data_IF_106803990030
#
_entry.id   IF_106803990030
#
_cell.length_a   1.000
_cell.length_b   1.000
_cell.length_c   1.000
_cell.angle_alpha   90.00
_cell.angle_beta   90.00
_cell.angle_gamma   90.00
#
_symmetry.space_group_name_H-M   'P 1'
#
loop_
_entity.id
_entity.type
_entity.pdbx_description
1 polymer ?
#
# COMPACT_ATOMS: atom_id res chain seq x y z
N UNK A 1 -23.38 -22.44 -29.52
CA UNK A 1 -22.43 -22.75 -29.38
C UNK A 1 -22.36 -22.99 -27.72
N UNK A 2 -22.96 -24.63 -27.08
CA UNK A 2 -22.77 -24.53 -25.49
C UNK A 2 -21.16 -25.11 -25.11
N UNK A 3 -20.20 -23.60 -24.44
CA UNK A 3 -19.41 -23.82 -24.21
C UNK A 3 -19.13 -24.79 -22.84
N UNK A 4 -18.75 -26.47 -23.20
CA UNK A 4 -18.74 -27.48 -21.92
C UNK A 4 -17.63 -27.20 -21.50
N UNK A 5 -17.68 -26.20 -20.15
CA UNK A 5 -16.58 -26.23 -19.57
C UNK A 5 -16.26 -27.43 -18.69
N UNK A 6 -15.21 -28.36 -18.64
CA UNK A 6 -15.19 -29.16 -17.69
C UNK A 6 -14.46 -28.73 -16.42
N UNK A 7 -15.63 -28.65 -15.61
CA UNK A 7 -15.54 -27.91 -14.34
C UNK A 7 -15.41 -28.85 -13.32
N UNK A 8 -14.74 -29.93 -13.57
CA UNK A 8 -14.20 -31.30 -12.57
C UNK A 8 -13.18 -31.23 -12.59
N UNK A 9 -12.01 -30.48 -13.64
CA UNK A 9 -11.28 -30.43 -14.15
C UNK A 9 -10.66 -29.30 -13.58
N UNK A 10 -11.42 -28.21 -13.74
CA UNK A 10 -11.48 -26.89 -13.81
C UNK A 10 -10.89 -26.86 -12.08
N UNK A 11 -12.09 -27.27 -11.22
CA UNK A 11 -12.18 -27.02 -9.55
C UNK A 11 -10.78 -27.17 -9.46
N UNK A 12 -10.42 -28.64 -9.73
CA UNK A 12 -8.95 -29.43 -9.34
C UNK A 12 -8.20 -28.79 -9.18
N UNK A 13 -7.89 -27.64 -10.57
CA UNK A 13 -6.94 -27.05 -10.63
C UNK A 13 -7.21 -25.71 -10.08
N UNK A 14 -8.53 -25.10 -10.43
CA UNK A 14 -8.43 -23.65 -9.69
C UNK A 14 -9.61 -23.44 -8.86
N UNK A 15 -9.77 -24.22 -7.61
CA UNK A 15 -11.39 -23.89 -7.39
C UNK A 15 -11.63 -22.53 -6.88
N UNK A 16 -10.96 -21.21 -6.25
CA UNK A 16 -11.72 -20.12 -6.10
C UNK A 16 -11.97 -19.52 -7.18
N UNK A 17 -11.17 -19.69 -8.43
CA UNK A 17 -11.98 -18.66 -9.33
C UNK A 17 -13.34 -19.42 -9.77
N UNK A 18 -13.57 -20.91 -9.83
CA UNK A 18 -14.42 -21.84 -10.43
C UNK A 18 -15.49 -21.35 -9.16
N UNK A 19 -15.52 -21.23 -7.94
CA UNK A 19 -16.87 -20.56 -7.40
C UNK A 19 -16.80 -19.50 -7.12
N UNK A 20 -16.13 -18.29 -8.09
CA UNK A 20 -16.31 -17.04 -8.41
C UNK A 20 -17.34 -16.57 -9.64
N UNK A 21 -16.79 -17.60 -10.68
CA UNK A 21 -17.42 -17.86 -11.66
C UNK A 21 -19.57 -18.48 -11.37
N UNK A 22 -19.39 -20.15 -10.47
CA UNK A 22 -20.20 -20.08 -10.71
C UNK A 22 -21.03 -19.29 -9.07
N UNK A 23 -20.95 -18.64 -8.05
CA UNK A 23 -21.46 -17.79 -7.59
C UNK A 23 -22.10 -16.44 -8.42
N UNK A 24 -21.49 -16.13 -9.70
CA UNK A 24 -21.84 -15.14 -10.45
C UNK A 24 -22.63 -15.41 -11.31
N UNK A 25 -23.35 -16.71 -11.87
CA UNK A 25 -23.95 -17.12 -12.57
C UNK A 25 -24.63 -17.55 -11.57
N UNK A 26 -25.10 -17.90 -10.74
CA UNK A 26 -26.35 -17.89 -9.36
C UNK A 26 -26.77 -16.92 -9.04
N UNK A 27 -25.69 -15.49 -8.98
CA UNK A 27 -26.33 -13.93 -8.77
C UNK A 27 -26.68 -13.45 -9.66
N UNK A 28 -26.47 -13.91 -10.94
CA UNK A 28 -27.58 -13.39 -12.27
C UNK A 28 -28.78 -13.98 -12.22
N UNK A 29 -28.91 -15.58 -11.93
CA UNK A 29 -29.94 -16.05 -12.27
C UNK A 29 -30.87 -16.11 -10.86
N UNK A 30 -30.59 -14.54 -9.98
CA UNK A 30 -31.41 -14.26 -8.96
C UNK A 30 -31.39 -14.97 -7.64
N UNK A 31 -30.64 -15.99 -7.78
CA UNK A 31 -30.45 -17.22 -6.26
C UNK A 31 -29.64 -15.89 -5.32
N UNK A 32 -30.13 -16.27 -3.92
CA UNK A 32 -29.87 -15.43 -3.03
C UNK A 32 -29.26 -16.35 -2.24
N UNK A 33 -27.58 -16.78 -3.13
CA UNK A 33 -26.76 -17.46 -2.40
C UNK A 33 -26.14 -17.55 -1.01
N UNK A 34 -26.95 -16.53 -0.56
CA UNK A 34 -26.60 -16.11 1.04
C UNK A 34 -25.47 -16.49 1.42
N UNK A 35 -24.16 -15.03 0.64
CA UNK A 35 -22.64 -15.32 0.96
C UNK A 35 -22.16 -13.85 0.38
N UNK A 36 -22.94 -13.29 1.44
CA UNK A 36 -22.07 -12.40 1.60
C UNK A 36 -22.17 -11.39 3.65
N UNK A 37 -22.40 -12.36 4.13
CA UNK A 37 -21.64 -12.05 5.27
C UNK A 37 -20.24 -11.54 4.01
N UNK A 38 -20.04 -10.41 3.72
CA UNK A 38 -19.97 -9.54 3.77
C UNK A 38 -19.71 -9.29 5.50
N UNK A 39 -18.77 -9.45 6.13
CA UNK A 39 -18.14 -9.18 6.79
C UNK A 39 -17.72 -7.76 6.88
N UNK A 40 -19.05 -6.72 7.00
CA UNK A 40 -18.56 -5.65 6.98
C UNK A 40 -16.95 -5.27 7.45
N UNK A 41 -16.34 -5.69 6.26
CA UNK A 41 -14.83 -5.20 6.72
C UNK A 41 -14.60 -3.94 7.75
N UNK A 42 -14.88 -3.90 8.76
CA UNK A 42 -14.63 -2.85 9.34
C UNK A 42 -13.12 -2.26 9.75
N UNK A 43 -13.05 -1.60 8.33
CA UNK A 43 -11.41 -1.02 8.09
C UNK A 43 -11.14 0.10 9.36
N UNK A 44 -10.07 -0.22 9.96
CA UNK A 44 -9.14 0.42 10.57
C UNK A 44 -8.13 0.95 10.19
N UNK A 45 -7.80 2.46 10.40
CA UNK A 45 -6.53 2.97 10.12
C UNK A 45 -5.63 2.55 10.90
N UNK A 46 -4.17 2.06 10.69
CA UNK A 46 -3.36 2.30 11.47
C UNK A 46 -2.60 3.28 11.62
N UNK A 47 -2.54 4.52 12.69
CA UNK A 47 -1.74 5.38 13.07
C UNK A 47 -0.37 5.09 12.49
N UNK A 48 0.07 6.08 11.80
CA UNK A 48 1.61 5.79 11.69
C UNK A 48 2.17 7.03 11.87
N UNK A 49 1.35 8.12 12.04
CA UNK A 49 2.15 9.65 12.65
C UNK A 49 3.30 9.84 13.66
N UNK A 50 3.19 9.03 14.61
CA UNK A 50 4.08 9.32 15.82
C UNK A 50 5.86 7.92 15.22
N UNK A 51 5.58 7.38 13.59
CA UNK A 51 6.63 7.07 13.47
C UNK A 51 7.22 7.00 11.82
N UNK A 52 6.62 7.88 11.59
CA UNK A 52 6.64 8.54 10.13
C UNK A 52 7.67 9.75 10.52
N UNK A 53 8.56 9.70 9.30
CA UNK A 53 10.22 9.95 9.34
C UNK A 53 10.71 10.87 7.66
N UNK A 54 9.50 10.84 7.19
CA UNK A 54 9.87 11.76 5.47
C UNK A 54 8.64 11.98 5.35
N UNK A 55 8.99 13.15 4.84
CA UNK A 55 7.80 13.62 3.75
C UNK A 55 7.44 13.31 2.60
N UNK A 56 6.64 13.64 1.40
CA UNK A 56 6.71 13.58 0.12
C UNK A 56 7.62 13.52 -0.47
N UNK A 57 7.65 14.93 0.13
CA UNK A 57 8.88 15.50 -1.26
C UNK A 57 9.92 16.59 -0.38
N UNK A 58 11.17 16.63 -1.06
CA UNK A 58 12.00 17.94 -0.48
C UNK A 58 11.43 19.17 -0.42
N UNK A 59 11.64 20.05 0.70
CA UNK A 59 10.95 21.41 1.10
C UNK A 59 12.50 22.12 1.66
N UNK A 60 13.38 22.51 0.90
CA UNK A 60 14.76 22.57 1.31
C UNK A 60 14.39 24.09 1.61
N UNK A 61 13.74 25.30 1.24
CA UNK A 61 13.38 26.12 1.38
C UNK A 61 12.59 26.39 2.75
N UNK A 62 11.89 24.85 3.46
CA UNK A 62 11.35 24.97 4.97
C UNK A 62 12.76 23.81 6.21
N UNK A 63 12.43 24.34 7.26
CA UNK A 63 12.67 23.66 8.01
C UNK A 63 11.54 22.45 7.92
N UNK A 64 12.44 20.92 7.75
CA UNK A 64 11.91 20.02 7.77
C UNK A 64 12.61 18.34 7.37
N UNK A 65 12.03 17.48 7.65
CA UNK A 65 12.59 15.85 7.12
C UNK A 65 12.93 16.22 5.69
N UNK A 66 13.73 15.43 5.20
CA UNK A 66 13.71 14.97 3.35
C UNK A 66 12.55 14.23 2.92
N UNK A 67 12.40 14.46 2.03
CA UNK A 67 11.27 13.94 1.28
C UNK A 67 11.70 12.33 1.13
N UNK A 68 10.30 11.94 0.56
CA UNK A 68 11.35 10.22 1.11
C UNK A 68 12.22 9.65 -0.08
N UNK A 69 12.13 10.11 -1.44
CA UNK A 69 13.15 9.67 -2.40
C UNK A 69 14.42 11.10 -2.37
N UNK A 70 14.85 12.07 -1.66
CA UNK A 70 15.28 12.54 -2.38
C UNK A 70 15.72 13.76 -3.01
N UNK A 71 15.11 15.21 -2.83
CA UNK A 71 15.08 16.03 -4.51
C UNK A 71 15.52 15.20 -6.03
N UNK A 72 14.62 15.57 -6.41
CA UNK A 72 15.02 15.61 -8.49
C UNK A 72 13.73 15.40 -8.74
N UNK A 73 13.70 14.41 -10.02
CA UNK A 73 12.92 14.10 -10.48
C UNK A 73 11.93 12.72 -10.33
N UNK A 74 12.22 11.99 -9.16
CA UNK A 74 11.82 11.39 -8.54
C UNK A 74 10.86 12.14 -7.62
N UNK A 75 10.73 12.82 -7.25
CA UNK A 75 10.17 13.93 -6.04
C UNK A 75 8.50 13.69 -6.33
N UNK A 76 8.01 13.28 -4.95
CA UNK A 76 6.15 12.96 -4.98
C UNK A 76 6.04 14.21 -4.55
N UNK A 77 6.18 15.23 -4.98
CA UNK A 77 5.60 16.53 -4.83
C UNK A 77 4.36 16.95 -5.55
N UNK A 78 4.10 15.69 -6.38
CA UNK A 78 2.62 16.05 -6.61
C UNK A 78 1.64 14.59 -6.91
N UNK A 79 2.06 13.56 -5.85
CA UNK A 79 1.65 12.92 -5.04
C UNK A 79 1.00 13.49 -3.44
N UNK A 80 -0.52 13.20 -3.25
CA UNK A 80 -1.59 12.82 -4.43
C UNK A 80 -1.59 13.67 -5.12
N UNK A 81 -2.07 15.15 -5.21
CA UNK A 81 -2.12 16.40 -5.63
C UNK A 81 -1.15 17.28 -5.92
N UNK A 82 -1.63 18.37 -6.33
CA UNK A 82 0.00 19.48 -6.62
C UNK A 82 0.43 20.08 -5.38
N UNK A 83 1.02 20.16 -5.15
CA UNK A 83 1.43 20.29 -3.22
C UNK A 83 2.74 21.89 -3.81
N UNK A 84 3.29 21.90 -4.47
CA UNK A 84 4.13 23.37 -5.19
C UNK A 84 2.89 23.82 -5.90
N UNK A 85 1.96 23.93 -5.79
CA UNK A 85 1.43 24.89 -6.94
C UNK A 85 1.96 25.70 -8.37
N UNK A 86 2.53 24.82 -8.78
CA UNK A 86 3.43 24.55 -10.26
C UNK A 86 2.73 23.40 -11.09
N UNK A 87 2.60 23.72 -12.01
CA UNK A 87 1.83 22.86 -13.08
C UNK A 87 3.31 22.06 -13.37
N UNK A 88 3.50 20.79 -12.86
CA UNK A 88 4.57 20.01 -13.93
C UNK A 88 4.83 20.60 -15.11
N UNK A 89 3.98 20.07 -16.24
CA UNK A 89 4.70 19.99 -17.59
C UNK A 89 4.35 21.47 -18.11
N UNK A 90 3.68 22.64 -17.91
CA UNK A 90 3.48 24.10 -18.21
C UNK A 90 4.68 24.98 -17.36
N UNK A 91 4.84 24.13 -16.14
CA UNK A 91 5.55 25.45 -14.93
C UNK A 91 4.90 26.42 -14.93
N UNK A 92 3.15 26.81 -14.80
CA UNK A 92 2.91 27.57 -14.09
C UNK A 92 2.00 27.68 -13.07
N UNK A 93 1.89 28.79 -12.83
CA UNK A 93 0.77 28.98 -10.96
C UNK A 93 -0.15 27.82 -11.45
N UNK A 94 -0.45 26.86 -10.41
CA UNK A 94 -2.12 26.25 -10.37
C UNK A 94 -2.31 26.06 -8.94
N UNK A 95 -3.83 26.28 -7.80
CA UNK A 95 -3.76 26.41 -6.86
C UNK A 95 -3.58 24.95 -6.50
N UNK A 96 -3.21 25.35 -5.10
CA UNK A 96 -2.85 24.54 -4.01
C UNK A 96 -4.27 23.78 -3.79
N UNK A 97 -4.19 22.25 -4.09
CA UNK A 97 -5.69 21.44 -3.50
C UNK A 97 -5.43 20.83 -2.33
N UNK A 98 -6.13 20.90 -1.48
CA UNK A 98 -6.68 20.69 -0.07
C UNK A 98 -5.74 19.33 -0.16
N UNK A 99 -5.13 18.73 1.24
CA UNK A 99 -4.63 17.71 0.92
C UNK A 99 -5.77 16.30 1.31
N UNK A 100 -5.71 15.33 0.17
CA UNK A 100 -6.64 14.06 0.57
C UNK A 100 -6.16 13.40 1.69
N UNK A 101 -6.74 13.79 2.68
CA UNK A 101 -6.49 12.80 3.47
C UNK A 101 -6.82 10.98 3.31
N UNK A 102 -8.31 10.59 2.94
CA UNK A 102 -8.28 9.55 2.58
C UNK A 102 -8.14 9.87 1.03
N UNK A 103 -7.61 7.89 0.53
CA UNK A 103 -7.76 7.88 -0.87
C UNK A 103 -8.29 6.59 -1.08
N UNK A 104 -9.03 5.83 -2.11
CA UNK A 104 -8.91 4.56 -2.50
C UNK A 104 -7.95 4.35 -3.66
N UNK A 105 -6.96 2.93 -3.05
CA UNK A 105 -5.85 2.74 -4.20
C UNK A 105 -6.10 1.51 -4.27
N UNK A 106 -6.09 0.83 -5.48
CA UNK A 106 -6.20 -0.76 -6.00
C UNK A 106 -7.31 -1.35 -4.81
N UNK A 107 -8.71 -0.54 -4.98
CA UNK A 107 -9.48 -0.74 -4.13
C UNK A 107 -9.63 -0.89 -2.44
N UNK A 108 -8.62 -0.53 -1.94
CA UNK A 108 -8.68 -0.34 -1.07
C UNK A 108 -8.31 1.01 0.23
N UNK A 109 -9.36 1.47 0.84
CA UNK A 109 -9.47 2.92 1.46
C UNK A 109 -8.05 3.08 2.34
N UNK A 110 -7.13 4.23 1.96
CA UNK A 110 -5.98 4.62 3.17
C UNK A 110 -6.22 5.70 3.19
N UNK A 111 -5.97 5.96 4.95
CA UNK A 111 -5.61 7.34 5.22
C UNK A 111 -3.93 7.63 5.66
N UNK A 112 -4.44 8.57 5.08
CA UNK A 112 -2.78 9.33 4.97
C UNK A 112 -2.28 10.32 6.06
N UNK A 113 -1.21 10.26 6.44
CA UNK A 113 -0.42 11.48 7.41
C UNK A 113 -0.72 12.95 6.31
N UNK A 114 -1.28 13.77 6.45
CA UNK A 114 -1.31 15.09 6.04
C UNK A 114 0.18 15.64 6.80
N UNK A 115 1.36 16.02 5.45
CA UNK A 115 2.83 16.63 6.26
C UNK A 115 2.68 17.83 6.93
N UNK A 116 1.46 18.83 6.81
CA UNK A 116 1.73 20.02 7.15
C UNK A 116 1.05 19.68 8.86
N UNK A 117 0.49 18.94 8.95
CA UNK A 117 -0.15 18.27 9.89
C UNK A 117 0.79 17.96 10.91
N UNK A 118 1.80 17.28 10.47
CA UNK A 118 2.53 16.24 11.27
C UNK A 118 4.23 16.93 10.78
N UNK A 119 4.48 17.93 11.10
CA UNK A 119 6.05 18.21 11.22
C UNK A 119 6.61 18.08 9.88
N UNK A 120 6.34 18.09 8.80
CA UNK A 120 6.16 17.53 7.61
C UNK A 120 6.74 16.08 7.09
N UNK A 121 6.20 15.27 8.08
CA UNK A 121 6.40 13.91 8.18
C UNK A 121 5.16 13.14 7.88
N UNK A 122 5.05 12.32 6.37
CA UNK A 122 3.80 11.93 6.08
C UNK A 122 3.98 10.42 5.76
N UNK A 123 5.63 9.78 5.72
CA UNK A 123 6.08 8.52 5.09
C UNK A 123 6.91 7.35 6.28
N UNK A 124 6.78 6.58 6.29
CA UNK A 124 7.85 5.47 7.02
C UNK A 124 8.78 5.19 6.49
N UNK A 125 9.69 5.51 5.61
CA UNK A 125 11.30 4.85 5.27
C UNK A 125 12.17 4.24 6.52
N UNK A 126 12.42 2.80 5.47
CA UNK A 126 13.22 1.94 6.64
C UNK A 126 14.54 2.23 5.61
N UNK A 127 16.09 2.35 6.29
CA UNK A 127 16.87 2.29 5.85
C UNK A 127 17.82 0.85 4.99
N UNK A 128 17.71 0.81 4.07
CA UNK A 128 19.02 -0.36 3.48
C UNK A 128 20.48 -0.51 4.13
N UNK A 129 21.11 -1.55 3.80
CA UNK A 129 22.58 -1.29 4.89
C UNK A 129 23.46 0.12 4.52
N UNK A 130 23.41 0.45 3.28
CA UNK A 130 23.99 2.07 3.09
C UNK A 130 23.04 3.16 3.51
N UNK A 131 22.10 3.53 3.78
CA UNK A 131 21.44 4.50 4.45
C UNK A 131 21.23 4.20 6.20
N UNK A 132 22.63 4.85 6.76
CA UNK A 132 23.05 4.82 8.19
C UNK A 132 22.08 5.76 8.83
N UNK A 133 21.62 6.82 8.20
CA UNK A 133 20.76 8.03 9.03
C UNK A 133 19.29 6.90 9.00
N UNK A 134 18.57 6.36 8.24
CA UNK A 134 17.03 5.82 8.32
C UNK A 134 16.90 5.08 9.33
N UNK A 135 16.10 4.79 10.06
CA UNK A 135 15.55 3.71 11.15
C UNK A 135 15.40 2.32 10.19
N UNK A 136 16.27 1.27 11.10
CA UNK A 136 16.36 -0.17 10.18
C UNK A 136 14.56 -1.12 10.93
N UNK A 137 14.25 -0.65 12.02
CA UNK A 137 13.02 -1.04 12.19
C UNK A 137 12.48 -0.06 13.05
N UNK A 138 11.03 0.11 12.81
CA UNK A 138 10.18 0.25 13.43
C UNK A 138 8.74 -0.41 13.96
N UNK A 139 8.44 -0.24 15.43
CA UNK A 139 7.22 -0.44 15.78
C UNK A 139 5.97 0.02 16.20
N UNK A 140 4.78 -0.58 15.25
CA UNK A 140 3.77 -0.10 15.57
C UNK A 140 2.69 -0.57 16.73
N UNK A 141 2.53 0.12 17.29
CA UNK A 141 1.15 -0.56 18.38
C UNK A 141 0.04 -1.15 17.66
N UNK A 142 -0.41 -2.10 17.69
CA UNK A 142 -2.35 -2.36 16.82
C UNK A 142 -2.81 -2.47 18.45
N UNK A 143 -3.61 -1.67 18.70
CA UNK A 143 -4.30 -1.78 20.20
C UNK A 143 -5.66 -2.15 19.59
N UNK A 144 -5.78 -3.55 19.00
CA UNK A 144 -6.92 -4.27 18.14
C UNK A 144 -6.53 -5.37 17.40
N UNK A 145 -7.49 -6.15 17.48
CA UNK A 145 -7.14 -7.51 16.34
C UNK A 145 -7.82 -7.45 14.91
N UNK A 146 -6.77 -8.21 14.39
CA UNK A 146 -7.34 -7.74 12.94
C UNK A 146 -6.94 -9.24 12.00
N UNK A 147 -7.71 -9.54 11.13
CA UNK A 147 -7.35 -10.44 10.50
C UNK A 147 -6.22 -10.78 9.04
N UNK A 148 -6.07 -8.89 8.56
CA UNK A 148 -5.60 -8.92 8.09
C UNK A 148 -5.04 -7.66 7.95
N UNK A 149 -3.83 -6.87 7.18
CA UNK A 149 -3.15 -5.75 7.33
C UNK A 149 -2.67 -5.44 5.65
N UNK A 150 -3.82 -4.55 5.10
CA UNK A 150 -3.07 -3.90 3.93
C UNK A 150 -1.64 -2.67 4.05
N UNK A 151 -0.95 -3.00 3.50
CA UNK A 151 0.39 -1.69 3.14
C UNK A 151 0.38 -1.13 2.46
N UNK A 152 0.58 0.30 2.17
CA UNK A 152 0.57 1.33 0.53
C UNK A 152 2.19 1.17 0.92
N UNK A 153 2.86 1.18 -0.11
CA UNK A 153 4.31 1.10 -0.15
C UNK A 153 4.95 0.78 -1.17
N UNK A 154 6.19 0.99 -1.73
CA UNK A 154 6.93 1.11 -2.90
C UNK A 154 8.78 0.69 -2.33
N UNK A 155 9.56 0.70 -3.04
CA UNK A 155 11.04 -0.07 -3.29
C UNK A 155 11.23 1.04 -3.71
N UNK A 156 12.29 1.95 -2.79
CA UNK A 156 13.30 3.18 -3.85
C UNK A 156 14.14 2.45 -4.53
N UNK A 157 14.61 1.27 -4.40
CA UNK A 157 15.57 0.56 -5.42
C UNK A 157 14.90 -0.12 -6.63
N UNK A 158 15.83 -0.39 -7.70
CA UNK A 158 15.86 -1.52 -8.10
C UNK A 158 16.11 -2.85 -7.32
N UNK A 159 15.42 -3.75 -7.12
CA UNK A 159 15.57 -4.82 -6.42
C UNK A 159 15.11 -6.16 -7.38
N UNK A 160 15.45 -7.20 -7.45
CA UNK A 160 15.61 -8.45 -8.29
C UNK A 160 14.07 -8.89 -8.12
N UNK A 161 13.46 -9.32 -8.32
CA UNK A 161 11.92 -10.10 -7.85
C UNK A 161 12.17 -11.27 -7.44
N UNK A 162 11.54 -11.67 -6.10
CA UNK A 162 11.74 -12.72 -5.16
C UNK A 162 13.14 -12.30 -3.94
N UNK A 163 13.05 -11.52 -4.08
CA UNK A 163 14.47 -11.01 -2.64
C UNK A 163 13.25 -10.98 -1.78
N UNK A 164 13.64 -11.20 -0.74
CA UNK A 164 13.14 -10.30 0.68
C UNK A 164 13.67 -9.00 1.37
N UNK A 165 12.79 -7.88 1.31
CA UNK A 165 12.91 -6.56 1.63
C UNK A 165 12.79 -6.00 2.62
N UNK A 166 11.92 -6.42 3.26
CA UNK A 166 11.01 -5.86 4.63
C UNK A 166 10.93 -7.18 5.23
N UNK A 167 11.23 -7.61 6.27
CA UNK A 167 10.60 -8.49 7.83
C UNK A 167 9.65 -8.22 8.82
N UNK A 168 8.26 -8.27 8.27
CA UNK A 168 6.98 -7.78 9.03
C UNK A 168 7.09 -8.79 10.54
N UNK A 169 7.21 -7.95 11.14
CA UNK A 169 7.19 -9.42 12.33
C UNK A 169 5.72 -9.02 13.30
N UNK A 170 4.56 -9.49 13.55
CA UNK A 170 3.51 -9.74 14.18
C UNK A 170 4.02 -10.33 15.69
N UNK A 171 3.63 -9.05 16.78
CA UNK A 171 3.95 -9.78 18.02
C UNK A 171 2.68 -9.54 18.88
N UNK A 172 2.19 -10.91 19.15
CA UNK A 172 0.95 -10.79 20.02
C UNK A 172 1.04 -10.43 21.36
N UNK A 173 0.31 -10.52 22.24
CA UNK A 173 0.12 -10.51 23.58
C UNK A 173 0.13 -11.67 24.31
N UNK A 174 0.67 -12.48 23.89
CA UNK A 174 0.79 -13.86 24.32
C UNK A 174 2.29 -14.17 24.35
N UNK A 175 3.32 -13.01 23.74
CA UNK A 175 4.88 -13.29 23.30
C UNK A 175 5.03 -13.82 22.17
N UNK A 176 4.07 -14.59 21.59
CA UNK A 176 4.11 -15.28 20.01
C UNK A 176 4.48 -14.13 19.25
N UNK A 177 5.53 -14.88 18.22
CA UNK A 177 6.00 -13.99 17.26
C UNK A 177 5.76 -14.69 15.53
N UNK A 178 4.96 -14.09 15.25
CA UNK A 178 4.85 -14.34 13.45
C UNK A 178 5.63 -13.67 12.66
N UNK A 179 6.33 -14.10 11.89
CA UNK A 179 7.17 -13.30 10.45
C UNK A 179 6.49 -13.48 9.47
N UNK A 180 6.45 -12.39 8.41
CA UNK A 180 5.98 -12.33 7.03
C UNK A 180 7.07 -11.23 6.24
N UNK A 181 7.74 -11.64 5.85
CA UNK A 181 8.82 -11.14 4.70
C UNK A 181 8.09 -11.00 3.43
N UNK A 182 7.85 -9.47 3.72
CA UNK A 182 7.67 -8.72 2.09
C UNK A 182 8.81 -9.39 0.95
N UNK A 183 8.13 -9.07 -0.60
CA UNK A 183 9.11 -9.52 -1.21
C UNK A 183 8.77 -8.89 -2.10
N UNK A 184 10.30 -8.51 -2.92
CA UNK A 184 10.09 -7.95 -4.24
C UNK A 184 9.59 -8.14 -5.42
N UNK A 185 8.49 -7.82 -6.39
CA UNK A 185 7.98 -8.49 -7.23
C UNK A 185 6.57 -9.62 -6.35
N UNK A 186 6.20 -9.53 -5.71
CA UNK A 186 5.65 -10.09 -4.78
C UNK A 186 4.18 -9.41 -4.44
N UNK A 187 4.95 -9.11 -3.60
CA UNK A 187 4.02 -7.93 -2.35
C UNK A 187 4.21 -6.50 -3.01
N UNK A 188 5.82 -5.99 -3.58
CA UNK A 188 5.80 -4.71 -3.81
C UNK A 188 6.41 -4.24 -4.82
N UNK A 189 6.61 -3.42 -5.32
CA UNK A 189 7.01 -3.20 -6.53
C UNK A 189 8.20 -1.44 -6.38
N UNK A 190 8.98 -1.24 -7.36
CA UNK A 190 10.00 -0.31 -7.28
C UNK A 190 8.87 0.87 -7.73
N UNK A 191 9.17 1.91 -7.53
CA UNK A 191 8.25 2.77 -7.64
C UNK A 191 8.05 3.25 -9.31
N UNK A 192 9.33 3.23 -9.75
CA UNK A 192 9.85 3.36 -11.21
C UNK A 192 9.25 2.46 -12.14
N UNK A 193 8.37 1.16 -11.66
CA UNK A 193 8.19 0.15 -12.70
C UNK A 193 6.83 -0.09 -12.31
N UNK A 194 6.20 -0.11 -13.52
CA UNK A 194 4.83 -0.45 -13.13
C UNK A 194 4.62 -2.08 -13.78
N UNK A 195 5.37 -3.16 -12.98
CA UNK A 195 5.03 -4.44 -13.41
C UNK A 195 3.57 -4.74 -11.88
N UNK A 196 3.15 -5.63 -12.45
CA UNK A 196 1.94 -5.95 -11.47
C UNK A 196 2.65 -6.75 -10.70
N UNK A 197 2.45 -6.59 -9.42
CA UNK A 197 3.06 -7.43 -7.95
C UNK A 197 1.71 -8.80 -7.99
N UNK A 198 2.40 -10.13 -8.08
CA UNK A 198 2.26 -11.34 -8.19
C UNK A 198 0.93 -11.42 -6.53
N UNK A 199 0.74 -10.97 -6.12
CA UNK A 199 -0.34 -11.06 -4.74
C UNK A 199 -0.24 -9.70 -3.57
N UNK A 200 0.25 -9.00 -4.29
CA UNK A 200 -0.04 -7.16 -3.74
C UNK A 200 -1.87 -6.79 -4.05
N UNK A 201 -2.28 -6.47 -3.05
CA UNK A 201 -3.74 -5.81 -3.22
C UNK A 201 -3.72 -5.06 -1.87
#
# INVERSE_FOLDING_TARGET
VVCQIPWDQQYKAFPPQCARIALALLRNLGVNVGGDAATRRTFKFVDLTGVANRGFHDRPDQPGPRGWFGGGEDDMRHFPVNRTGIDPVHNVPQPLEPFPEEMLLGGVLFKRINPEENEGRAVVVLGGTEDQELPREVTINLDDQADRLWMLGALSALTRAGVAVVDVAFLYDDGSVTRSPLVAGVHLNGYQFYQEVAQGR
#
